data_IF_358248512859
#
_entry.id   IF_358248512859
#
_cell.length_a   1.000
_cell.length_b   1.000
_cell.length_c   1.000
_cell.angle_alpha   90.00
_cell.angle_beta   90.00
_cell.angle_gamma   90.00
#
_symmetry.space_group_name_H-M   'P 1'
#
loop_
_entity.id
_entity.type
_entity.pdbx_description
1 polymer ?
#
# COMPACT_ATOMS: atom_id res chain seq x y z
N UNK A 1 23.63 1.97 31.37
CA UNK A 1 23.77 1.01 32.94
C UNK A 1 24.49 -0.28 32.77
N UNK A 2 25.60 0.06 32.63
CA UNK A 2 26.82 -1.04 32.38
C UNK A 2 26.47 -2.82 33.37
N UNK A 3 25.61 -2.36 34.25
CA UNK A 3 25.42 -3.51 35.25
C UNK A 3 24.19 -4.17 34.61
N UNK A 4 23.05 -3.70 33.86
CA UNK A 4 21.96 -4.41 33.38
C UNK A 4 22.39 -5.15 32.41
N UNK A 5 23.48 -5.15 31.56
CA UNK A 5 23.85 -5.82 30.76
C UNK A 5 24.62 -7.07 31.23
N UNK A 6 25.60 -6.75 31.87
CA UNK A 6 26.00 -8.13 32.98
C UNK A 6 24.93 -9.11 33.43
N UNK A 7 23.67 -8.70 34.22
CA UNK A 7 23.04 -9.35 34.28
C UNK A 7 22.37 -9.92 33.13
N UNK A 8 21.73 -9.16 32.36
CA UNK A 8 21.24 -9.89 31.41
C UNK A 8 22.46 -10.77 30.72
N UNK A 9 23.52 -10.71 30.55
CA UNK A 9 24.12 -11.53 29.65
C UNK A 9 24.00 -13.09 30.57
N UNK A 10 24.42 -12.77 31.88
CA UNK A 10 24.98 -14.19 33.29
C UNK A 10 23.07 -15.04 33.24
N UNK A 11 22.01 -13.57 32.41
CA UNK A 11 20.73 -14.44 33.21
C UNK A 11 19.95 -14.93 31.90
N UNK A 12 20.70 -15.31 30.58
CA UNK A 12 20.24 -15.64 29.65
C UNK A 12 19.32 -14.42 29.08
N UNK A 13 18.93 -13.29 29.08
CA UNK A 13 18.36 -12.18 28.48
C UNK A 13 17.12 -11.78 29.77
N UNK A 14 16.79 -12.40 31.04
CA UNK A 14 15.81 -12.50 32.02
C UNK A 14 16.37 -11.75 32.55
N UNK A 15 15.88 -11.01 33.44
CA UNK A 15 16.00 -10.32 34.83
C UNK A 15 15.02 -11.26 36.09
N UNK A 16 16.73 -11.41 36.43
CA UNK A 16 15.91 -13.03 38.01
C UNK A 16 14.87 -12.14 38.72
N UNK A 17 14.62 -11.07 39.13
CA UNK A 17 13.80 -10.53 39.76
C UNK A 17 12.26 -9.80 39.52
N UNK A 18 12.43 -10.25 37.85
CA UNK A 18 11.12 -9.20 37.35
C UNK A 18 10.14 -10.32 37.17
N UNK A 19 8.76 -10.12 38.03
CA UNK A 19 8.21 -11.34 37.69
C UNK A 19 6.73 -9.88 37.22
N UNK A 20 6.28 -10.47 35.94
CA UNK A 20 5.57 -9.08 34.56
C UNK A 20 3.96 -9.65 35.67
N UNK A 21 3.02 -8.00 35.27
CA UNK A 21 2.12 -8.37 36.34
C UNK A 21 1.01 -9.22 35.58
N UNK A 22 0.42 -9.64 36.29
CA UNK A 22 -0.37 -11.18 35.88
C UNK A 22 -1.82 -10.14 35.16
N UNK A 23 -2.73 -11.05 34.37
CA UNK A 23 -3.45 -10.62 33.13
C UNK A 23 -4.58 -9.70 33.51
N UNK A 24 -4.65 -9.67 35.03
CA UNK A 24 -5.94 -9.31 35.83
C UNK A 24 -5.66 -7.83 36.28
N UNK A 25 -4.28 -7.48 36.11
CA UNK A 25 -3.62 -5.71 35.72
C UNK A 25 -4.21 -5.36 34.54
N UNK A 26 -5.19 -4.30 35.04
CA UNK A 26 -5.53 -3.28 33.79
C UNK A 26 -4.12 -1.63 33.71
N UNK A 27 -3.39 -2.43 32.86
CA UNK A 27 -2.36 -1.45 32.34
C UNK A 27 -2.93 -0.11 31.91
N UNK A 28 -4.29 0.12 30.60
CA UNK A 28 -4.52 0.81 30.47
C UNK A 28 -5.51 1.85 31.13
N UNK A 29 -6.30 1.39 32.43
CA UNK A 29 -6.70 1.74 33.29
C UNK A 29 -5.49 2.82 34.20
N UNK A 30 -4.59 2.89 33.66
CA UNK A 30 -3.89 3.99 34.67
C UNK A 30 -3.49 5.55 33.79
N UNK A 31 -4.19 6.44 34.91
CA UNK A 31 -4.07 7.88 34.21
C UNK A 31 -2.59 8.24 34.00
N UNK A 32 -2.40 9.49 33.05
CA UNK A 32 -0.99 10.09 32.96
C UNK A 32 -1.18 11.00 34.19
N UNK A 33 0.40 11.38 34.72
CA UNK A 33 0.55 12.43 35.67
C UNK A 33 0.05 13.85 35.03
N UNK A 34 0.09 14.04 33.60
CA UNK A 34 0.25 14.98 32.61
C UNK A 34 -1.45 15.29 32.39
N UNK A 35 -1.80 16.39 32.91
CA UNK A 35 -3.34 16.33 32.53
C UNK A 35 -3.17 16.83 30.81
N UNK A 36 -2.84 17.38 30.80
CA UNK A 36 -2.62 18.07 28.90
C UNK A 36 -2.61 16.69 28.14
N UNK A 37 -1.31 15.79 28.23
CA UNK A 37 -1.81 14.16 27.84
C UNK A 37 -2.60 13.50 28.12
N UNK A 38 -3.35 13.57 29.54
CA UNK A 38 -4.16 12.75 29.66
C UNK A 38 -5.17 13.12 28.67
N UNK A 39 -5.65 14.33 28.75
CA UNK A 39 -6.82 15.21 27.83
C UNK A 39 -6.69 14.93 26.42
N UNK A 40 -5.39 14.47 25.76
CA UNK A 40 -4.98 14.29 24.22
C UNK A 40 -5.21 12.50 24.27
N UNK A 41 -5.21 11.83 25.17
CA UNK A 41 -5.09 10.55 24.84
C UNK A 41 -6.36 10.32 24.72
N UNK A 42 -7.47 10.43 26.19
CA UNK A 42 -9.25 10.41 25.94
C UNK A 42 -9.40 10.90 24.59
N UNK A 43 -9.16 12.34 24.23
CA UNK A 43 -9.70 12.55 22.41
C UNK A 43 -9.56 11.22 21.76
N UNK A 44 -7.84 10.58 21.49
CA UNK A 44 -7.87 9.51 20.83
C UNK A 44 -8.63 8.39 21.34
N UNK A 45 -8.90 7.71 22.15
CA UNK A 45 -9.46 6.79 23.26
C UNK A 45 -10.57 6.88 22.21
N UNK A 46 -11.57 8.07 22.21
CA UNK A 46 -12.88 8.07 21.73
C UNK A 46 -13.09 8.01 20.28
N UNK A 47 -12.17 8.54 19.50
CA UNK A 47 -11.98 8.57 18.27
C UNK A 47 -11.33 7.20 17.80
N UNK A 48 -10.37 6.41 18.44
CA UNK A 48 -10.72 4.89 18.34
C UNK A 48 -11.79 4.15 18.71
N UNK A 49 -12.63 4.70 19.78
CA UNK A 49 -14.17 3.74 19.78
C UNK A 49 -15.05 3.97 18.97
N UNK A 50 -15.24 5.13 18.66
CA UNK A 50 -15.96 5.25 17.26
C UNK A 50 -15.47 5.06 16.29
N UNK A 51 -14.40 4.81 15.83
CA UNK A 51 -14.09 4.14 14.90
C UNK A 51 -14.19 2.74 14.72
N UNK A 52 -14.38 1.97 15.88
CA UNK A 52 -14.49 0.89 15.53
C UNK A 52 -13.11 -0.38 16.36
N UNK A 53 -12.18 0.71 17.03
CA UNK A 53 -11.21 0.16 17.16
C UNK A 53 -9.83 -0.01 16.14
N UNK A 54 -9.01 -0.20 16.38
CA UNK A 54 -7.48 -0.43 15.99
C UNK A 54 -7.74 -1.08 14.31
N UNK A 55 -8.77 -0.95 13.56
CA UNK A 55 -9.53 -1.28 12.65
C UNK A 55 -9.37 -0.11 11.13
N UNK A 56 -9.39 1.14 11.80
CA UNK A 56 -9.19 2.13 10.61
C UNK A 56 -7.74 2.03 10.18
N UNK A 57 -6.81 1.44 10.29
CA UNK A 57 -5.08 1.32 10.34
C UNK A 57 -5.57 0.59 9.16
N UNK A 58 -6.19 -0.69 9.81
CA UNK A 58 -5.93 -1.95 8.58
C UNK A 58 -7.24 -2.45 8.05
N UNK A 59 -7.51 -1.42 7.80
CA UNK A 59 -9.18 -1.16 6.94
C UNK A 59 -8.25 -0.55 5.79
N UNK A 60 -7.53 0.64 6.05
CA UNK A 60 -6.86 1.14 5.23
C UNK A 60 -5.72 0.68 4.35
N UNK A 61 -5.00 -0.63 4.87
CA UNK A 61 -3.67 -1.39 4.45
C UNK A 61 -4.84 -2.53 3.53
N UNK A 62 -5.99 -2.50 3.80
CA UNK A 62 -6.34 -3.90 3.18
C UNK A 62 -7.18 -3.24 2.11
N UNK A 63 -7.67 -2.03 2.12
CA UNK A 63 -7.80 -1.51 0.76
C UNK A 63 -7.01 -1.13 -0.06
N UNK A 64 -5.78 -0.61 0.59
CA UNK A 64 -4.55 -0.54 -0.12
C UNK A 64 -3.95 -1.75 -1.14
N UNK A 65 -4.35 -2.77 -0.39
CA UNK A 65 -3.83 -4.34 -0.57
C UNK A 65 -4.67 -4.70 -1.69
N UNK A 66 -5.98 -4.50 -1.29
CA UNK A 66 -7.15 -4.53 -2.40
C UNK A 66 -6.73 -4.02 -4.15
N UNK A 67 -6.58 -2.83 -4.11
CA UNK A 67 -6.36 -1.98 -4.98
C UNK A 67 -5.12 -2.43 -5.57
N UNK A 68 -3.94 -2.91 -5.07
CA UNK A 68 -2.71 -3.33 -5.95
C UNK A 68 -3.02 -4.79 -6.41
N UNK A 69 -4.49 -5.92 -5.71
CA UNK A 69 -4.48 -6.97 -6.46
C UNK A 69 -5.38 -6.58 -7.96
N UNK A 70 -5.92 -5.72 -7.70
CA UNK A 70 -6.79 -5.23 -8.66
C UNK A 70 -5.99 -4.63 -9.72
N UNK A 71 -4.80 -3.48 -9.93
CA UNK A 71 -4.03 -3.44 -10.78
C UNK A 71 -3.15 -4.07 -11.16
N UNK A 72 -2.75 -5.28 -10.42
CA UNK A 72 -2.20 -6.42 -10.80
C UNK A 72 -2.90 -7.41 -12.09
N UNK A 73 -3.85 -7.77 -11.55
CA UNK A 73 -4.89 -8.32 -12.47
C UNK A 73 -5.12 -7.59 -13.74
N UNK A 74 -5.49 -6.68 -13.76
CA UNK A 74 -5.57 -5.61 -15.10
C UNK A 74 -4.72 -5.92 -15.93
N UNK A 75 -3.37 -5.52 -15.12
CA UNK A 75 -1.94 -5.59 -16.09
C UNK A 75 -2.10 -6.92 -16.70
N UNK A 76 -2.54 -8.14 -16.01
CA UNK A 76 -2.41 -9.63 -16.17
C UNK A 76 -3.50 -9.57 -17.61
N UNK A 77 -4.68 -8.79 -17.80
CA UNK A 77 -5.52 -9.09 -18.13
C UNK A 77 -5.35 -8.33 -19.66
N UNK A 78 -4.46 -7.54 -19.73
CA UNK A 78 -3.98 -6.61 -20.59
C UNK A 78 -3.11 -7.22 -21.08
N UNK A 79 -2.20 -7.79 -20.49
CA UNK A 79 -1.16 -8.47 -21.11
C UNK A 79 -1.50 -9.39 -22.10
N UNK A 80 -2.55 -10.03 -21.33
CA UNK A 80 -3.32 -11.62 -22.06
C UNK A 80 -4.04 -11.12 -23.34
N UNK A 81 -4.74 -10.50 -23.28
CA UNK A 81 -5.68 -9.02 -24.63
C UNK A 81 -4.85 -9.21 -25.79
N UNK A 82 -3.25 -8.32 -25.13
CA UNK A 82 -1.83 -8.17 -26.19
C UNK A 82 -1.62 -9.69 -26.53
N UNK A 83 -1.93 -10.62 -25.87
CA UNK A 83 -1.90 -12.15 -26.77
C UNK A 83 -0.05 -12.78 -25.75
N UNK A 84 0.24 -11.87 -24.86
CA UNK A 84 1.05 -12.18 -24.23
C UNK A 84 1.54 -13.08 -22.91
N UNK A 85 2.57 -13.65 -22.78
CA UNK A 85 1.97 -14.48 -21.41
C UNK A 85 2.75 -13.79 -20.12
N UNK A 86 1.67 -13.52 -19.23
CA UNK A 86 2.48 -12.88 -18.19
C UNK A 86 3.34 -13.23 -16.93
N UNK A 87 3.54 -14.66 -16.85
CA UNK A 87 4.39 -15.15 -16.17
C UNK A 87 5.64 -15.25 -16.89
N UNK A 88 5.80 -15.08 -18.30
CA UNK A 88 7.10 -15.09 -18.64
C UNK A 88 8.24 -13.92 -18.56
N UNK A 89 9.14 -13.38 -17.74
CA UNK A 89 10.09 -12.75 -17.60
C UNK A 89 10.59 -11.91 -19.46
N UNK A 90 9.78 -11.03 -19.85
CA UNK A 90 10.41 -10.00 -20.93
C UNK A 90 12.02 -9.46 -20.93
N UNK A 91 12.25 -9.82 -22.14
CA UNK A 91 13.92 -9.38 -22.39
C UNK A 91 13.39 -7.53 -22.87
N UNK A 92 14.51 -7.08 -22.66
CA UNK A 92 14.59 -5.55 -22.69
C UNK A 92 14.11 -5.23 -24.46
N UNK A 93 14.86 -5.61 -25.15
CA UNK A 93 14.01 -5.35 -26.90
C UNK A 93 12.86 -5.71 -26.70
N UNK A 94 12.12 -7.16 -26.30
CA UNK A 94 11.04 -7.12 -26.61
C UNK A 94 9.67 -5.83 -25.55
N UNK A 95 10.30 -5.12 -25.04
CA UNK A 95 9.79 -4.21 -24.51
C UNK A 95 9.37 -2.91 -24.95
N UNK A 96 10.88 -2.79 -25.72
CA UNK A 96 11.16 -1.60 -26.70
C UNK A 96 9.97 -1.71 -27.78
N UNK A 97 10.00 -2.88 -28.76
CA UNK A 97 9.08 -3.43 -29.70
C UNK A 97 7.78 -3.04 -29.77
N UNK A 98 7.00 -3.35 -28.46
CA UNK A 98 6.12 -2.77 -27.33
C UNK A 98 6.21 -0.94 -27.56
N UNK A 99 6.74 -0.42 -27.12
CA UNK A 99 7.07 0.84 -27.17
C UNK A 99 6.81 1.35 -28.25
N UNK A 100 7.58 1.14 -29.33
CA UNK A 100 7.58 1.61 -31.09
C UNK A 100 6.20 1.29 -31.72
N UNK A 101 5.71 -0.18 -30.84
CA UNK A 101 3.87 0.03 -31.51
C UNK A 101 3.19 0.53 -31.40
N UNK A 102 3.06 1.56 -30.12
CA UNK A 102 2.21 2.07 -29.54
C UNK A 102 2.44 3.52 -29.72
N UNK A 103 4.09 3.76 -29.67
CA UNK A 103 3.83 4.96 -30.92
C UNK A 103 3.97 4.86 -32.02
N UNK A 104 3.51 4.13 -32.35
CA UNK A 104 3.29 4.03 -34.06
C UNK A 104 1.79 4.41 -34.22
N UNK A 105 1.05 3.74 -33.32
CA UNK A 105 -0.84 3.53 -33.29
C UNK A 105 -1.02 5.43 -33.20
N UNK A 106 0.28 5.96 -31.81
CA UNK A 106 -0.33 7.66 -31.82
C UNK A 106 -0.02 8.37 -32.98
N UNK A 107 1.28 8.29 -33.19
CA UNK A 107 1.23 9.16 -34.84
C UNK A 107 0.37 8.69 -36.07
N UNK A 108 -0.46 7.29 -36.02
CA UNK A 108 -1.52 7.40 -37.23
C UNK A 108 -2.66 7.86 -36.79
N UNK A 109 -3.08 8.00 -35.26
CA UNK A 109 -3.99 9.08 -34.89
C UNK A 109 -3.97 9.99 -35.03
N UNK A 110 -2.89 10.86 -34.63
CA UNK A 110 -2.10 11.82 -34.63
C UNK A 110 -1.95 12.55 -36.36
N UNK A 111 -2.05 11.25 -37.42
CA UNK A 111 -1.99 11.89 -38.81
C UNK A 111 -3.62 11.69 -39.25
N UNK A 112 -4.57 11.09 -38.38
CA UNK A 112 -5.96 11.27 -39.16
C UNK A 112 -6.16 12.23 -38.57
N UNK A 113 -6.31 12.72 -37.08
CA UNK A 113 -6.70 14.22 -36.95
C UNK A 113 -6.16 15.29 -37.47
N UNK A 114 -5.00 15.37 -38.11
CA UNK A 114 -4.59 16.23 -39.02
C UNK A 114 -4.71 16.22 -40.32
N UNK A 115 -5.33 15.11 -40.82
CA UNK A 115 -6.27 15.23 -41.92
C UNK A 115 -7.48 15.13 -41.99
N UNK A 116 -8.48 15.70 -40.57
CA UNK A 116 -9.78 16.03 -40.41
C UNK A 116 -10.05 14.45 -40.36
N UNK A 117 -9.99 13.21 -40.17
CA UNK A 117 -10.68 11.91 -40.78
C UNK A 117 -11.50 11.38 -39.10
N UNK A 118 -10.76 12.50 -38.00
CA UNK A 118 -11.03 11.92 -36.82
C UNK A 118 -11.32 13.62 -36.00
N UNK A 119 -12.15 13.90 -34.69
CA UNK A 119 -12.30 14.60 -34.18
C UNK A 119 -10.98 14.65 -32.98
N UNK A 120 -11.06 15.66 -32.22
CA UNK A 120 -9.91 15.90 -31.40
C UNK A 120 -10.42 14.94 -29.87
N UNK A 121 -12.27 14.24 -30.16
CA UNK A 121 -12.64 14.06 -29.17
C UNK A 121 -12.41 12.49 -29.29
N UNK A 122 -13.11 11.90 -30.88
CA UNK A 122 -12.59 10.81 -31.07
C UNK A 122 -11.05 10.46 -30.89
N UNK A 123 -10.00 10.90 -31.10
CA UNK A 123 -8.72 10.90 -30.59
C UNK A 123 -8.72 10.42 -29.41
N UNK A 124 -9.41 11.13 -28.24
CA UNK A 124 -9.32 11.36 -26.86
C UNK A 124 -9.78 9.60 -26.43
N UNK A 125 -10.68 9.42 -27.46
CA UNK A 125 -11.66 8.37 -27.06
C UNK A 125 -10.71 7.16 -27.45
N UNK A 126 -10.12 6.98 -28.64
CA UNK A 126 -9.09 6.26 -29.46
C UNK A 126 -7.70 5.72 -28.28
N UNK A 127 -7.31 6.79 -27.40
CA UNK A 127 -5.99 7.06 -26.86
C UNK A 127 -6.48 6.53 -25.73
N UNK A 128 -8.04 6.88 -24.74
CA UNK A 128 -8.16 6.41 -23.74
C UNK A 128 -9.17 4.60 -23.49
N UNK A 129 -9.31 4.43 -24.79
CA UNK A 129 -10.13 2.93 -24.79
C UNK A 129 -9.05 1.96 -24.46
N UNK A 130 -7.64 2.38 -24.25
CA UNK A 130 -6.43 1.59 -24.12
C UNK A 130 -6.43 0.90 -22.74
#
# INVERSE_FOLDING_TARGET
MPELQDVLQKHKGKLPRFQPAGREVDIFAIPYRDKVRETARQKRLLQEQEAGGKNAKQLQAEQKKAEKERKLQERRQKAMEKGRNPDKKRGRNARIVDEWDDLAKEERLYKKLRKGKITKEDLEKELNEE
#
